data_IF_321087647901
#
_entry.id   IF_321087647901
#
_cell.length_a   1.000
_cell.length_b   1.000
_cell.length_c   1.000
_cell.angle_alpha   90.00
_cell.angle_beta   90.00
_cell.angle_gamma   90.00
#
_symmetry.space_group_name_H-M   'P 1'
#
loop_
_entity.id
_entity.type
_entity.pdbx_description
1 polymer ?
#
# COMPACT_ATOMS: atom_id res chain seq x y z
N UNK A 1 -32.80 8.37 1.92
CA UNK A 1 -32.07 8.81 1.05
C UNK A 1 -31.01 7.76 0.22
N UNK A 2 -31.05 7.36 -0.93
CA UNK A 2 -30.67 6.14 -1.81
C UNK A 2 -30.60 5.08 -1.73
N UNK A 3 -31.39 4.08 -1.91
CA UNK A 3 -31.34 2.31 -1.58
C UNK A 3 -30.03 2.01 -2.60
N UNK A 4 -29.62 0.87 -2.47
CA UNK A 4 -28.61 0.52 -3.00
C UNK A 4 -29.24 -1.25 -3.08
N UNK A 5 -29.81 -1.32 -4.68
CA UNK A 5 -30.08 -2.88 -5.54
C UNK A 5 -29.80 -4.12 -4.79
N UNK A 6 -30.33 -4.82 -4.46
CA UNK A 6 -30.04 -6.19 -4.39
C UNK A 6 -30.05 -6.51 -5.23
N UNK A 7 -29.25 -7.08 -6.04
CA UNK A 7 -29.40 -7.98 -7.51
C UNK A 7 -27.58 -8.13 -7.81
N UNK A 8 -26.87 -8.76 -7.69
CA UNK A 8 -26.08 -9.62 -7.88
C UNK A 8 -25.10 -10.72 -7.31
N UNK A 9 -26.18 -11.11 -6.36
CA UNK A 9 -25.49 -12.78 -5.87
C UNK A 9 -25.79 -14.03 -6.53
N UNK A 10 -25.66 -13.73 -8.17
CA UNK A 10 -25.64 -15.06 -9.00
C UNK A 10 -24.15 -16.22 -8.68
N UNK A 11 -24.12 -16.58 -7.43
CA UNK A 11 -22.77 -17.51 -7.45
C UNK A 11 -22.56 -18.35 -9.09
N UNK A 12 -21.83 -17.78 -9.51
CA UNK A 12 -20.94 -18.71 -10.28
C UNK A 12 -20.24 -19.67 -9.97
N UNK A 13 -20.48 -20.99 -9.36
CA UNK A 13 -19.44 -22.21 -9.19
C UNK A 13 -18.30 -22.21 -9.26
N UNK A 14 -17.45 -21.54 -9.03
CA UNK A 14 -15.66 -21.61 -9.28
C UNK A 14 -15.28 -22.86 -8.54
N UNK A 15 -15.11 -23.86 -8.49
CA UNK A 15 -14.44 -24.57 -8.21
C UNK A 15 -13.18 -24.22 -7.47
N UNK A 16 -12.66 -23.37 -8.00
CA UNK A 16 -10.97 -23.01 -7.21
C UNK A 16 -10.78 -21.25 -6.69
N UNK A 17 -10.95 -20.79 -5.96
CA UNK A 17 -11.18 -19.14 -5.09
C UNK A 17 -9.89 -19.34 -4.78
N UNK A 18 -8.26 -18.76 -5.22
CA UNK A 18 -6.88 -18.86 -4.44
C UNK A 18 -6.30 -17.36 -4.63
N UNK A 19 -6.95 -16.76 -5.20
CA UNK A 19 -6.36 -15.57 -5.37
C UNK A 19 -7.86 -14.72 -4.44
N UNK A 20 -7.66 -13.83 -3.23
CA UNK A 20 -8.52 -12.62 -3.10
C UNK A 20 -8.84 -11.60 -3.91
N UNK A 21 -9.84 -11.66 -4.03
CA UNK A 21 -10.47 -10.64 -4.96
C UNK A 21 -11.34 -9.87 -3.98
N UNK A 22 -11.08 -8.59 -4.67
CA UNK A 22 -12.43 -7.47 -3.78
C UNK A 22 -11.71 -5.99 -3.77
N UNK A 23 -12.03 -5.47 -3.34
CA UNK A 23 -11.30 -3.63 -2.88
C UNK A 23 -10.69 -4.08 -1.96
N UNK A 24 -9.78 -3.41 -1.48
CA UNK A 24 -8.39 -2.93 -0.71
C UNK A 24 -8.43 -1.55 0.04
N UNK A 25 -8.27 -1.58 1.17
CA UNK A 25 -7.45 -0.02 1.88
C UNK A 25 -6.71 -0.48 2.62
N UNK A 26 -5.21 0.31 2.51
CA UNK A 26 -4.04 0.03 3.30
C UNK A 26 -3.93 1.54 3.71
N UNK A 27 -3.69 2.00 4.97
CA UNK A 27 -3.07 3.16 5.41
C UNK A 27 -1.56 3.19 6.03
N UNK A 28 -0.55 3.65 6.01
CA UNK A 28 0.52 3.65 6.32
C UNK A 28 0.39 5.23 7.49
N UNK A 29 1.36 5.24 8.67
CA UNK A 29 1.85 6.48 9.28
C UNK A 29 3.23 6.58 8.84
N UNK A 30 3.20 7.85 8.33
CA UNK A 30 4.27 8.49 7.92
C UNK A 30 5.50 8.74 9.38
N UNK A 31 6.57 8.95 8.97
CA UNK A 31 7.49 9.25 9.82
C UNK A 31 7.43 10.95 9.64
N UNK A 32 7.83 11.82 11.06
CA UNK A 32 7.18 12.61 11.11
C UNK A 32 8.41 14.04 10.30
N UNK A 33 9.51 13.41 9.80
CA UNK A 33 10.40 14.13 8.76
C UNK A 33 9.98 13.75 7.52
N UNK A 34 8.84 12.97 7.15
CA UNK A 34 8.83 12.57 5.84
C UNK A 34 7.99 14.06 5.26
N UNK A 35 8.43 14.40 3.94
CA UNK A 35 7.68 15.50 3.14
C UNK A 35 6.51 15.00 2.43
N UNK A 36 5.30 15.06 2.99
CA UNK A 36 4.08 14.81 1.98
C UNK A 36 3.68 15.10 1.20
N UNK A 37 4.05 16.29 0.87
CA UNK A 37 3.48 17.51 -0.68
C UNK A 37 3.97 16.96 -2.11
N UNK A 38 5.40 15.75 -2.10
CA UNK A 38 6.61 15.26 -2.52
C UNK A 38 6.09 13.71 -2.87
N UNK A 39 5.02 13.54 -2.72
CA UNK A 39 4.69 11.86 -2.43
C UNK A 39 4.53 11.40 -4.08
N UNK A 40 5.33 10.66 -4.59
CA UNK A 40 5.25 10.30 -6.04
C UNK A 40 5.20 8.84 -5.85
N UNK A 41 4.65 8.19 -7.14
CA UNK A 41 3.77 6.47 -7.11
C UNK A 41 3.75 6.46 -8.37
N UNK A 42 4.44 4.76 -8.66
CA UNK A 42 4.84 4.29 -9.80
C UNK A 42 3.96 2.86 -9.87
N UNK A 43 3.53 2.39 -11.37
CA UNK A 43 2.48 1.31 -11.16
C UNK A 43 3.58 0.48 -12.35
N UNK A 44 4.00 -0.52 -11.99
CA UNK A 44 4.56 -1.54 -12.63
C UNK A 44 4.62 -3.02 -12.71
N UNK A 45 4.93 -3.81 -13.39
CA UNK A 45 4.36 -5.35 -13.43
C UNK A 45 3.39 -5.41 -11.97
N UNK A 46 2.56 -5.12 -12.16
CA UNK A 46 1.24 -5.55 -10.81
C UNK A 46 1.71 -5.03 -9.56
N UNK A 47 3.08 -3.99 -8.96
CA UNK A 47 3.32 -3.69 -8.09
C UNK A 47 2.94 -2.37 -8.23
N UNK A 48 1.93 -1.38 -7.25
CA UNK A 48 2.05 0.06 -7.10
C UNK A 48 3.43 0.04 -6.06
N UNK A 49 4.79 1.02 -6.49
CA UNK A 49 5.46 1.56 -5.45
C UNK A 49 5.11 3.06 -5.46
N UNK A 50 4.79 3.54 -4.21
CA UNK A 50 4.95 4.65 -3.68
C UNK A 50 6.17 5.06 -2.61
N UNK A 51 6.70 6.48 -3.14
CA UNK A 51 7.84 7.02 -2.71
C UNK A 51 7.71 8.67 -1.71
N UNK A 52 7.88 8.52 -0.62
CA UNK A 52 7.89 9.55 0.09
C UNK A 52 9.19 10.12 -0.02
N UNK A 53 9.72 11.40 -0.28
CA UNK A 53 10.81 11.90 0.23
C UNK A 53 11.22 11.66 2.32
N UNK A 54 12.50 11.92 2.31
CA UNK A 54 12.84 12.45 3.47
C UNK A 54 13.75 13.37 3.64
N UNK A 55 14.33 14.20 4.46
CA UNK A 55 15.44 15.57 4.35
C UNK A 55 16.38 14.05 4.28
N UNK A 56 17.35 15.05 3.74
CA UNK A 56 18.93 14.38 4.16
C UNK A 56 19.62 14.48 5.40
N UNK A 57 19.34 13.59 6.42
CA UNK A 57 20.01 13.40 7.90
C UNK A 57 21.32 12.97 7.15
N UNK A 58 22.12 13.21 7.92
CA UNK A 58 23.97 12.86 7.63
C UNK A 58 23.76 11.44 8.24
N UNK A 59 23.91 10.54 7.80
CA UNK A 59 24.29 9.15 8.31
C UNK A 59 24.87 9.37 9.93
N UNK A 60 24.69 8.41 10.48
CA UNK A 60 25.00 8.09 11.90
C UNK A 60 25.30 6.76 11.99
N UNK A 61 26.92 7.05 11.82
CA UNK A 61 27.85 5.57 11.42
C UNK A 61 27.35 4.94 12.93
N UNK A 62 26.79 4.19 13.32
CA UNK A 62 26.86 3.23 14.35
C UNK A 62 27.83 2.04 14.27
N UNK A 63 28.63 1.90 15.22
CA UNK A 63 30.12 0.68 14.78
C UNK A 63 29.49 -1.02 15.20
N UNK A 64 28.86 -1.42 14.53
CA UNK A 64 28.62 -2.84 15.16
C UNK A 64 30.27 -3.50 15.39
N UNK A 65 30.16 -3.46 16.61
CA UNK A 65 31.33 -4.87 16.30
C UNK A 65 31.04 -6.58 16.66
N UNK A 66 31.02 -7.23 15.52
CA UNK A 66 31.23 -8.86 15.74
C UNK A 66 32.20 -9.23 17.01
N UNK A 67 31.81 -10.16 17.52
CA UNK A 67 32.90 -10.63 18.69
C UNK A 67 33.23 -11.92 17.49
#
# INVERSE_FOLDING_TARGET
>A
MAGVKKEDLKVQWRHRLERQCGSFLRRFRLPEDANPEKIGYTPENGVLTVTVPKPEMKPSCWSIRMR
#
